data_IF_778026842141
#
_entry.id   IF_778026842141
#
_cell.length_a   1.000
_cell.length_b   1.000
_cell.length_c   1.000
_cell.angle_alpha   90.00
_cell.angle_beta   90.00
_cell.angle_gamma   90.00
#
_symmetry.space_group_name_H-M   'P 1'
#
loop_
_entity.id
_entity.type
_entity.pdbx_description
1 polymer ?
#
# COMPACT_ATOMS: atom_id res chain seq x y z
N UNK A 1 8.06 -30.89 -7.13
CA UNK A 1 8.38 -31.50 -8.07
C UNK A 1 7.85 -30.60 -9.38
N UNK A 2 8.71 -29.57 -9.74
CA UNK A 2 7.66 -28.91 -10.76
C UNK A 2 8.13 -29.38 -12.30
N UNK A 3 6.79 -29.64 -13.16
CA UNK A 3 7.04 -30.40 -14.36
C UNK A 3 6.47 -29.31 -15.17
N UNK A 4 7.45 -29.32 -16.84
CA UNK A 4 6.81 -28.54 -17.52
C UNK A 4 6.46 -29.42 -18.76
N UNK A 5 5.62 -28.72 -19.35
CA UNK A 5 5.02 -29.14 -20.52
C UNK A 5 5.34 -28.02 -21.58
N UNK A 6 6.10 -28.59 -22.67
CA UNK A 6 6.12 -27.74 -24.00
C UNK A 6 5.33 -28.05 -24.92
N UNK A 7 4.79 -26.64 -25.12
CA UNK A 7 3.66 -26.49 -26.65
C UNK A 7 4.37 -26.34 -27.59
N UNK A 8 4.17 -26.61 -29.08
CA UNK A 8 4.71 -25.48 -30.12
C UNK A 8 3.80 -24.96 -30.66
N UNK A 9 3.28 -23.63 -31.37
CA UNK A 9 2.70 -22.67 -31.91
C UNK A 9 1.62 -23.55 -33.08
N UNK A 10 1.39 -24.43 -33.01
CA UNK A 10 0.57 -25.05 -33.79
C UNK A 10 -0.50 -25.79 -33.31
N UNK A 11 -0.77 -26.01 -32.29
CA UNK A 11 -1.49 -26.85 -31.09
C UNK A 11 -2.44 -25.79 -30.86
N UNK A 12 -3.76 -25.80 -31.23
CA UNK A 12 -4.83 -25.27 -30.29
C UNK A 12 -4.84 -25.95 -29.39
N UNK A 13 -4.87 -25.17 -28.47
CA UNK A 13 -5.24 -25.22 -26.27
C UNK A 13 -6.19 -26.02 -26.58
N UNK A 14 -6.34 -27.10 -26.04
CA UNK A 14 -7.93 -27.70 -25.90
C UNK A 14 -7.73 -27.20 -24.63
N UNK A 15 -8.93 -25.92 -24.21
CA UNK A 15 -8.99 -25.56 -22.99
C UNK A 15 -10.21 -26.60 -22.22
N UNK A 16 -9.68 -28.00 -21.65
CA UNK A 16 -10.78 -28.49 -20.92
C UNK A 16 -11.08 -27.95 -20.07
N UNK A 17 -12.51 -28.86 -19.66
CA UNK A 17 -13.13 -27.67 -18.46
C UNK A 17 -12.13 -27.85 -16.83
N UNK A 18 -11.38 -29.19 -17.04
CA UNK A 18 -10.23 -29.39 -15.67
C UNK A 18 -9.67 -28.00 -15.73
N UNK A 19 -8.70 -27.80 -16.90
CA UNK A 19 -8.14 -26.12 -16.47
C UNK A 19 -8.73 -25.41 -16.59
N UNK A 20 -9.84 -24.52 -17.16
CA UNK A 20 -10.92 -23.57 -16.37
C UNK A 20 -11.34 -23.91 -15.10
N UNK A 21 -11.45 -25.03 -14.19
CA UNK A 21 -12.18 -24.87 -13.30
C UNK A 21 -10.68 -25.28 -12.22
N UNK A 22 -9.48 -25.23 -12.37
CA UNK A 22 -8.32 -24.88 -11.43
C UNK A 22 -8.14 -23.47 -11.88
N UNK A 23 -8.29 -22.82 -12.77
CA UNK A 23 -7.98 -21.13 -12.82
C UNK A 23 -9.35 -20.42 -12.40
N UNK A 24 -10.46 -21.44 -12.29
CA UNK A 24 -11.79 -20.62 -11.70
C UNK A 24 -11.94 -21.37 -10.47
N UNK A 25 -11.21 -22.21 -9.90
CA UNK A 25 -10.90 -22.79 -8.11
C UNK A 25 -10.62 -21.47 -6.92
N UNK A 26 -11.91 -21.07 -7.24
CA UNK A 26 -11.78 -19.96 -6.32
C UNK A 26 -11.72 -20.56 -5.01
N UNK A 27 -10.83 -20.70 -4.09
CA UNK A 27 -10.53 -21.01 -2.79
C UNK A 27 -11.92 -19.71 -2.00
N UNK A 28 -12.81 -20.62 -1.53
CA UNK A 28 -13.21 -19.58 -0.68
C UNK A 28 -12.13 -18.98 0.40
N UNK A 29 -12.45 -17.44 0.56
CA UNK A 29 -12.23 -17.09 1.35
C UNK A 29 -11.22 -16.22 1.04
N UNK A 30 -9.87 -16.26 0.69
CA UNK A 30 -8.89 -15.08 0.43
C UNK A 30 -8.05 -15.14 -1.16
N UNK A 31 -9.64 -15.53 -1.85
CA UNK A 31 -9.91 -15.25 -2.93
C UNK A 31 -8.62 -15.53 -4.04
N UNK A 32 -8.73 -16.60 -4.86
CA UNK A 32 -7.55 -16.22 -5.59
C UNK A 32 -6.57 -16.12 -5.99
N UNK A 33 -6.08 -16.12 -4.73
CA UNK A 33 -4.30 -16.17 -4.44
C UNK A 33 -3.72 -17.03 -4.51
N UNK A 34 -2.48 -17.56 -5.56
CA UNK A 34 -1.50 -18.55 -5.25
C UNK A 34 -0.72 -18.16 -4.95
N UNK A 35 -0.22 -17.04 -3.99
CA UNK A 35 1.21 -16.38 -3.36
C UNK A 35 0.55 -16.69 -1.64
N UNK A 36 1.82 -16.79 -0.91
CA UNK A 36 1.67 -16.60 0.14
C UNK A 36 2.96 -16.10 0.78
N UNK A 37 3.25 -15.05 2.02
CA UNK A 37 4.59 -15.29 2.75
C UNK A 37 5.32 -16.62 3.12
N UNK A 38 6.49 -16.93 3.13
CA UNK A 38 7.15 -17.95 2.71
C UNK A 38 6.97 -18.13 4.74
N UNK A 39 7.24 -18.76 5.31
CA UNK A 39 7.14 -19.12 6.83
C UNK A 39 8.36 -18.68 7.83
N UNK A 40 9.19 -18.47 7.06
CA UNK A 40 10.25 -17.44 7.67
C UNK A 40 10.39 -15.84 7.35
N UNK A 41 9.17 -15.39 6.94
CA UNK A 41 8.84 -14.08 6.25
C UNK A 41 10.05 -13.50 5.24
N UNK A 42 10.84 -14.13 5.30
CA UNK A 42 11.85 -13.55 4.05
C UNK A 42 11.55 -14.04 2.70
N UNK A 43 10.63 -14.71 2.53
CA UNK A 43 10.65 -14.77 0.89
C UNK A 43 9.09 -15.07 0.85
N UNK A 44 8.75 -15.21 -0.59
CA UNK A 44 6.71 -15.88 -0.78
C UNK A 44 7.23 -17.31 -1.60
N UNK A 45 5.61 -17.70 -1.85
CA UNK A 45 5.88 -19.09 -2.09
C UNK A 45 4.57 -19.26 -2.71
N UNK A 46 4.86 -19.87 -4.23
CA UNK A 46 3.85 -20.17 -5.13
C UNK A 46 2.82 -21.61 -4.74
N UNK A 47 1.99 -21.75 -4.22
CA UNK A 47 0.65 -22.59 -3.42
C UNK A 47 1.09 -23.66 -4.61
N UNK A 48 0.45 -24.93 -4.02
CA UNK A 48 0.64 -26.36 -5.33
C UNK A 48 -0.52 -26.43 -5.50
N UNK A 49 -0.77 -26.76 -7.05
CA UNK A 49 -1.81 -26.75 -7.86
C UNK A 49 -1.95 -25.18 -8.47
N UNK A 50 -1.08 -24.63 -8.40
CA UNK A 50 -0.96 -23.82 -9.39
C UNK A 50 -0.15 -24.12 -10.49
N UNK A 51 -0.58 -23.57 -11.81
CA UNK A 51 -0.43 -23.77 -13.32
C UNK A 51 0.31 -22.15 -13.49
N UNK A 52 1.44 -22.19 -14.17
CA UNK A 52 1.82 -20.93 -14.86
C UNK A 52 2.45 -20.78 -16.21
N UNK A 53 1.94 -19.97 -17.02
CA UNK A 53 2.29 -20.51 -18.40
C UNK A 53 3.28 -19.17 -18.72
N UNK A 54 4.39 -19.63 -19.37
CA UNK A 54 5.89 -18.49 -19.28
C UNK A 54 5.98 -18.73 -20.77
N UNK A 55 6.03 -17.14 -21.69
CA UNK A 55 5.91 -17.65 -23.27
C UNK A 55 7.79 -17.13 -23.29
N UNK A 56 8.49 -18.12 -23.75
CA UNK A 56 10.16 -18.20 -23.93
C UNK A 56 10.19 -18.45 -25.65
N UNK A 57 10.87 -17.09 -25.88
CA UNK A 57 10.89 -17.00 -27.59
C UNK A 57 9.37 -17.23 -28.46
N UNK A 58 9.88 -17.84 -29.20
CA UNK A 58 8.47 -18.28 -29.64
C UNK A 58 7.50 -19.44 -29.14
N UNK A 59 8.25 -19.96 -27.99
CA UNK A 59 7.49 -21.23 -27.27
C UNK A 59 6.91 -20.96 -25.73
N UNK A 60 5.68 -21.58 -26.03
CA UNK A 60 4.80 -21.66 -24.53
C UNK A 60 5.61 -22.50 -24.35
N UNK A 61 5.97 -22.86 -22.69
CA UNK A 61 6.19 -23.73 -21.72
C UNK A 61 4.82 -23.28 -20.52
N UNK A 62 4.36 -24.21 -19.91
CA UNK A 62 3.67 -24.44 -18.80
C UNK A 62 3.82 -25.08 -17.64
N UNK A 63 3.97 -24.25 -16.75
CA UNK A 63 5.34 -25.05 -15.44
C UNK A 63 3.63 -25.01 -14.47
N UNK A 64 3.69 -26.57 -13.84
CA UNK A 64 2.58 -27.01 -12.88
C UNK A 64 3.80 -27.24 -11.27
N UNK A 65 2.88 -26.18 -10.56
CA UNK A 65 4.02 -26.43 -8.98
C UNK A 65 2.58 -27.65 -8.09
N UNK A 66 3.29 -28.47 -8.18
CA UNK A 66 2.42 -29.97 -7.64
C UNK A 66 2.39 -29.38 -5.98
N UNK A 67 3.62 -29.29 -5.70
CA UNK A 67 4.19 -28.62 -4.01
C UNK A 67 4.08 -26.55 -3.84
N UNK A 68 3.73 -26.33 -2.76
CA UNK A 68 4.28 -25.23 -2.14
C UNK A 68 5.87 -25.08 -2.76
N UNK A 69 5.95 -24.36 -3.51
CA UNK A 69 6.98 -23.45 -3.77
C UNK A 69 7.69 -22.40 -3.34
N UNK A 70 8.66 -22.74 -2.36
CA UNK A 70 9.56 -21.51 -1.73
C UNK A 70 10.20 -20.54 -2.68
N UNK A 71 10.13 -19.28 -2.50
CA UNK A 71 11.25 -18.43 -3.47
C UNK A 71 11.66 -17.18 -2.38
N UNK A 72 13.41 -17.73 -2.65
CA UNK A 72 13.93 -17.17 -1.44
C UNK A 72 15.40 -16.73 -1.94
N UNK A 73 15.35 -17.06 -3.07
CA UNK A 73 16.71 -16.96 -3.86
C UNK A 73 16.49 -15.34 -4.66
N UNK A 74 17.65 -14.75 -4.34
CA UNK A 74 17.86 -13.18 -4.97
C UNK A 74 18.67 -13.08 -6.22
N UNK A 75 18.35 -12.82 -7.42
CA UNK A 75 18.97 -12.40 -8.39
C UNK A 75 20.20 -11.54 -8.54
N UNK A 76 20.13 -10.98 -7.47
CA UNK A 76 21.58 -10.00 -6.90
C UNK A 76 21.25 -9.16 -5.46
N UNK A 77 22.11 -9.12 -4.40
CA UNK A 77 22.20 -8.54 -3.63
C UNK A 77 21.48 -8.90 -2.61
N UNK A 78 20.84 -8.16 -1.55
CA UNK A 78 20.45 -8.62 -0.50
C UNK A 78 19.13 -7.92 -0.08
N UNK A 79 17.99 -8.65 0.41
CA UNK A 79 16.50 -8.00 0.75
C UNK A 79 16.93 -6.99 1.88
N UNK A 80 16.26 -5.48 1.09
CA UNK A 80 16.89 -4.02 1.77
C UNK A 80 14.95 -3.76 1.78
N UNK A 81 15.43 -2.93 3.56
CA UNK A 81 14.03 -2.63 3.80
C UNK A 81 13.48 -1.11 3.24
N UNK A 82 12.25 -1.13 3.13
CA UNK A 82 11.69 -0.45 1.92
C UNK A 82 11.34 -0.98 0.60
N UNK A 83 12.06 -1.40 0.09
CA UNK A 83 12.39 -2.18 -1.48
C UNK A 83 11.22 -3.16 -1.84
N UNK A 84 10.21 -2.78 -2.94
CA UNK A 84 9.82 -3.75 -3.41
C UNK A 84 10.11 -4.83 -4.18
N UNK A 85 10.03 -6.36 -4.11
CA UNK A 85 10.50 -7.29 -4.45
C UNK A 85 9.49 -7.91 -5.72
N UNK A 86 9.94 -8.62 -6.43
CA UNK A 86 9.16 -9.45 -7.15
C UNK A 86 9.61 -10.80 -7.54
N UNK A 87 8.83 -11.56 -7.74
CA UNK A 87 9.43 -13.29 -7.87
C UNK A 87 8.75 -13.41 -9.42
N UNK A 88 9.82 -14.08 -10.04
CA UNK A 88 10.14 -14.54 -11.30
C UNK A 88 9.99 -15.80 -11.71
N UNK A 89 9.15 -16.09 -12.80
CA UNK A 89 9.40 -17.60 -12.81
C UNK A 89 10.68 -17.43 -14.64
N UNK A 90 11.68 -17.86 -14.36
CA UNK A 90 12.60 -17.89 -15.60
C UNK A 90 12.61 -19.13 -16.18
N UNK A 91 12.48 -19.38 -17.56
CA UNK A 91 13.12 -20.20 -18.55
C UNK A 91 14.52 -20.23 -18.35
N UNK A 92 15.53 -21.85 -17.48
CA UNK A 92 16.82 -21.74 -16.99
C UNK A 92 17.23 -23.13 -18.48
N UNK A 93 16.17 -23.19 -19.45
CA UNK A 93 16.21 -24.11 -20.34
C UNK A 93 15.69 -25.56 -19.80
N UNK A 94 16.13 -25.78 -18.29
CA UNK A 94 15.24 -27.04 -17.68
C UNK A 94 13.75 -26.86 -18.18
N UNK A 95 13.41 -28.23 -18.01
CA UNK A 95 12.03 -28.39 -17.77
C UNK A 95 11.20 -27.73 -16.72
N UNK A 96 11.97 -27.63 -15.11
CA UNK A 96 11.64 -27.42 -14.34
C UNK A 96 11.43 -25.50 -13.82
N UNK A 97 12.45 -24.74 -14.77
CA UNK A 97 12.34 -23.77 -14.29
C UNK A 97 13.01 -23.14 -13.10
N UNK A 98 13.22 -21.99 -12.93
CA UNK A 98 13.89 -21.67 -12.13
C UNK A 98 13.03 -20.63 -11.52
N UNK A 99 13.04 -20.15 -10.24
CA UNK A 99 12.50 -19.18 -9.40
C UNK A 99 13.25 -18.48 -8.64
N UNK A 100 13.14 -17.14 -8.97
CA UNK A 100 13.94 -15.68 -8.51
C UNK A 100 13.08 -14.80 -7.79
N UNK A 101 13.72 -14.08 -6.77
CA UNK A 101 13.44 -13.14 -6.26
C UNK A 101 14.54 -11.85 -7.33
N UNK A 102 13.54 -11.04 -7.35
CA UNK A 102 14.53 -9.35 -7.46
C UNK A 102 13.98 -7.79 -7.17
N UNK A 103 14.87 -6.97 -7.15
CA UNK A 103 14.36 -5.73 -6.88
C UNK A 103 14.13 -4.97 -8.44
N UNK A 104 14.59 -5.60 -9.30
CA UNK A 104 14.04 -5.13 -10.72
C UNK A 104 12.65 -5.63 -11.28
N UNK A 105 11.88 -4.65 -11.42
CA UNK A 105 10.36 -4.95 -11.72
C UNK A 105 10.31 -5.06 -13.30
N UNK A 106 11.36 -5.14 -14.02
CA UNK A 106 11.27 -6.11 -15.25
C UNK A 106 11.92 -7.01 -15.50
N UNK A 107 13.07 -7.29 -14.85
CA UNK A 107 13.21 -8.96 -15.37
C UNK A 107 14.22 -9.11 -14.30
N UNK A 108 14.49 -10.60 -14.24
CA UNK A 108 16.01 -10.67 -13.11
C UNK A 108 17.23 -10.29 -13.64
N UNK A 109 17.96 -9.97 -13.28
CA UNK A 109 19.82 -10.08 -13.73
C UNK A 109 19.94 -11.42 -14.32
N UNK A 110 20.43 -11.32 -15.51
CA UNK A 110 20.45 -12.67 -16.38
C UNK A 110 19.09 -13.22 -17.43
N UNK A 111 18.65 -12.74 -16.88
CA UNK A 111 17.09 -12.67 -17.57
C UNK A 111 16.47 -11.37 -18.59
N UNK A 112 15.29 -11.58 -18.92
CA UNK A 112 14.55 -10.53 -19.64
C UNK A 112 13.29 -11.44 -20.14
N UNK A 113 11.93 -10.19 -20.41
CA UNK A 113 11.04 -10.19 -20.70
C UNK A 113 10.76 -11.73 -21.98
N UNK A 114 11.66 -11.87 -22.45
CA UNK A 114 11.19 -12.97 -23.79
C UNK A 114 11.28 -14.17 -22.78
N UNK A 115 12.13 -14.39 -21.80
CA UNK A 115 12.36 -15.19 -21.21
C UNK A 115 11.94 -15.76 -19.57
N UNK A 116 11.30 -14.83 -18.71
CA UNK A 116 10.71 -14.28 -17.42
C UNK A 116 9.39 -14.08 -17.63
N UNK A 117 8.99 -14.70 -16.22
CA UNK A 117 7.66 -13.93 -16.09
C UNK A 117 7.32 -13.41 -14.77
N UNK A 118 7.17 -12.03 -14.65
CA UNK A 118 6.94 -11.86 -12.87
C UNK A 118 5.54 -11.77 -12.95
N UNK A 119 5.54 -13.09 -11.40
CA UNK A 119 4.23 -13.57 -10.86
C UNK A 119 3.82 -13.32 -9.57
N UNK A 120 4.64 -12.80 -9.23
CA UNK A 120 4.49 -12.05 -7.39
C UNK A 120 4.79 -10.73 -7.25
N UNK A 121 4.60 -10.01 -6.48
CA UNK A 121 5.59 -9.18 -5.91
C UNK A 121 4.88 -8.66 -4.70
N UNK A 122 5.85 -8.02 -3.30
CA UNK A 122 5.58 -7.93 -2.13
C UNK A 122 6.43 -7.07 -1.65
N UNK A 123 6.36 -6.50 -0.88
CA UNK A 123 6.92 -5.39 -0.21
C UNK A 123 7.72 -5.57 0.98
N UNK A 124 9.06 -5.31 1.12
CA UNK A 124 10.10 -5.64 2.23
C UNK A 124 9.88 -4.94 3.62
N UNK A 125 9.46 -4.72 4.39
CA UNK A 125 9.16 -3.46 5.18
C UNK A 125 9.45 -4.24 6.87
N UNK A 126 8.31 -3.49 7.33
CA UNK A 126 8.05 -3.55 8.91
C UNK A 126 6.95 -3.72 9.05
N UNK A 127 6.45 -4.49 9.52
CA UNK A 127 4.61 -5.74 9.86
C UNK A 127 4.54 -5.34 11.57
N UNK A 128 3.49 -4.60 11.90
CA UNK A 128 3.14 -4.68 13.26
C UNK A 128 2.43 -6.31 13.28
N UNK A 129 2.95 -7.42 14.66
CA UNK A 129 2.52 -8.14 15.12
C UNK A 129 1.49 -8.35 16.45
N UNK A 130 1.40 -7.32 16.67
CA UNK A 130 0.37 -7.45 17.99
C UNK A 130 -0.34 -5.59 18.10
N UNK A 131 -1.33 -5.71 19.53
CA UNK A 131 -1.85 -4.35 19.69
C UNK A 131 -0.67 -3.73 20.55
N UNK A 132 0.48 -4.42 20.65
CA UNK A 132 1.90 -3.83 21.40
C UNK A 132 2.58 -3.00 20.75
N UNK A 133 2.76 -1.62 21.16
CA UNK A 133 3.25 -0.78 20.04
C UNK A 133 4.28 -0.85 19.65
N UNK A 134 5.23 -1.69 20.72
CA UNK A 134 6.65 -1.93 20.39
C UNK A 134 6.71 -3.42 19.24
N UNK A 135 5.68 -4.10 19.27
CA UNK A 135 5.96 -5.26 18.98
C UNK A 135 5.95 -5.13 17.33
N UNK A 136 6.69 -4.89 16.99
CA UNK A 136 6.75 -4.52 15.41
C UNK A 136 8.37 -5.52 14.75
N UNK A 137 8.19 -6.36 13.99
CA UNK A 137 9.25 -6.50 13.24
C UNK A 137 9.70 -6.03 12.02
N UNK A 138 11.20 -5.40 11.87
CA UNK A 138 11.57 -4.89 10.77
C UNK A 138 12.66 -5.74 9.97
N UNK A 139 12.32 -5.71 8.79
CA UNK A 139 12.93 -6.02 7.87
C UNK A 139 12.67 -8.18 7.21
N UNK A 140 11.02 -7.83 7.13
CA UNK A 140 10.36 -9.03 6.87
C UNK A 140 9.93 -8.73 5.71
N UNK A 141 8.88 -9.89 4.52
CA UNK A 141 8.25 -9.63 4.00
C UNK A 141 6.54 -9.01 4.35
N UNK A 142 6.10 -7.93 4.04
CA UNK A 142 4.86 -7.49 4.57
C UNK A 142 3.90 -8.50 3.82
N UNK A 143 2.93 -9.08 4.89
CA UNK A 143 1.99 -10.02 5.11
C UNK A 143 0.97 -9.55 3.49
N UNK A 144 0.62 -8.77 3.79
CA UNK A 144 -0.64 -7.98 3.05
C UNK A 144 -0.23 -7.00 2.15
N UNK A 145 1.07 -7.10 1.58
CA UNK A 145 1.26 -6.28 0.46
C UNK A 145 2.04 -7.44 -0.30
N UNK A 146 1.61 -8.85 -0.51
CA UNK A 146 1.80 -9.77 -1.37
C UNK A 146 0.97 -10.03 -2.16
N UNK A 147 1.07 -9.71 -3.42
CA UNK A 147 -0.08 -9.62 -4.64
C UNK A 147 0.60 -10.82 -5.70
N UNK A 148 -0.41 -11.06 -6.83
CA UNK A 148 -0.27 -11.84 -7.61
C UNK A 148 -1.04 -11.84 -8.87
N UNK A 149 -0.75 -12.28 -9.86
CA UNK A 149 -1.74 -11.81 -11.49
C UNK A 149 -3.35 -12.20 -10.98
N UNK A 150 -3.72 -12.81 -9.90
CA UNK A 150 -4.89 -13.08 -9.92
C UNK A 150 -5.47 -12.07 -8.52
N UNK A 151 -4.72 -11.45 -7.54
CA UNK A 151 -5.15 -10.62 -6.17
C UNK A 151 -4.09 -9.40 -6.10
N UNK A 152 -4.19 -8.40 -6.71
CA UNK A 152 -4.03 -7.43 -6.77
C UNK A 152 -4.62 -6.03 -7.01
N UNK A 153 -4.41 -4.82 -6.91
CA UNK A 153 -4.97 -3.81 -7.31
C UNK A 153 -5.04 -3.63 -8.46
N UNK A 154 -5.89 -2.75 -9.09
CA UNK A 154 -6.03 -2.00 -10.47
C UNK A 154 -5.16 -1.14 -10.97
N UNK A 155 -4.45 -0.36 -9.90
CA UNK A 155 -3.29 0.22 -10.02
C UNK A 155 -2.00 -0.61 -10.08
N UNK A 156 -0.80 -0.23 -9.87
CA UNK A 156 0.22 -0.12 -9.37
C UNK A 156 -0.13 -0.63 -8.03
N UNK A 157 0.78 -2.32 -7.73
CA UNK A 157 0.45 -2.49 -6.61
C UNK A 157 1.69 -2.42 -5.20
N UNK A 158 3.27 -1.42 -6.17
CA UNK A 158 3.91 -1.27 -5.28
C UNK A 158 3.66 -0.30 -4.23
N UNK A 159 4.38 -0.59 -2.93
CA UNK A 159 4.05 -0.52 -1.86
C UNK A 159 2.34 0.25 -1.00
N UNK A 160 1.68 -0.69 -1.81
CA UNK A 160 0.39 -0.87 -1.27
C UNK A 160 0.00 -1.85 -0.13
N UNK A 161 -0.98 -1.99 0.59
CA UNK A 161 -1.30 -3.25 1.59
C UNK A 161 -2.80 -3.69 0.91
N UNK A 162 -3.11 -4.76 1.01
CA UNK A 162 -4.74 -5.35 1.36
C UNK A 162 -5.33 -4.61 2.32
N UNK A 163 -6.26 -4.28 2.11
CA UNK A 163 -7.13 -4.26 3.74
C UNK A 163 -8.09 -5.13 3.51
N UNK A 164 -8.63 -5.91 2.84
CA UNK A 164 -9.45 -6.60 2.52
C UNK A 164 -10.92 -6.26 2.04
N UNK A 165 -11.83 -6.92 1.46
CA UNK A 165 -13.01 -6.25 0.98
C UNK A 165 -12.89 -5.87 -0.53
N UNK A 166 -11.61 -6.34 -1.04
CA UNK A 166 -11.51 -5.60 -1.80
C UNK A 166 -10.66 -4.35 -2.55
N UNK A 167 -10.05 -3.76 -1.36
CA UNK A 167 -9.82 -2.26 -1.25
C UNK A 167 -7.81 -2.63 -0.55
N UNK A 168 -6.93 -1.94 -1.53
CA UNK A 168 -5.72 -1.89 -0.95
C UNK A 168 -5.26 -0.35 -0.82
N UNK A 169 -4.49 0.04 -0.11
CA UNK A 169 -4.19 1.68 0.05
C UNK A 169 -2.46 1.39 0.02
N UNK A 170 -2.25 2.48 -0.21
CA UNK A 170 -1.06 3.10 0.18
C UNK A 170 -0.29 2.65 1.52
N UNK A 171 0.60 1.97 1.96
CA UNK A 171 1.50 1.47 2.84
C UNK A 171 2.26 2.78 4.23
N UNK A 172 2.54 3.62 2.88
CA UNK A 172 3.11 5.26 3.29
C UNK A 172 2.35 5.94 2.61
N UNK A 173 2.34 7.23 3.37
CA UNK A 173 1.85 8.66 2.79
C UNK A 173 2.79 8.85 1.54
N UNK A 174 1.79 9.85 0.42
CA UNK A 174 1.84 9.91 -1.11
C UNK A 174 3.39 10.82 -0.87
N UNK A 175 4.13 10.39 -1.52
CA UNK A 175 5.31 11.42 -1.81
C UNK A 175 5.39 11.18 -3.28
N UNK A 176 6.71 11.94 -3.98
CA UNK A 176 6.65 12.39 -5.56
C UNK A 176 7.08 11.40 -5.83
N UNK A 177 6.36 10.94 -6.89
CA UNK A 177 7.27 9.91 -8.06
C UNK A 177 7.76 10.84 -9.65
N UNK A 178 6.46 11.74 -9.78
CA UNK A 178 7.53 12.46 -11.22
C UNK A 178 7.08 13.88 -10.69
N UNK A 179 7.30 14.82 -10.89
CA UNK A 179 7.94 16.04 -10.75
C UNK A 179 6.18 16.72 -10.63
N UNK A 180 5.47 17.54 -9.96
CA UNK A 180 4.45 18.22 -9.89
C UNK A 180 4.74 19.48 -10.32
N UNK A 181 3.56 19.97 -11.35
CA UNK A 181 3.64 21.22 -11.83
C UNK A 181 2.21 21.84 -12.02
N UNK A 182 1.80 22.92 -12.02
CA UNK A 182 0.56 23.71 -11.73
C UNK A 182 0.71 24.63 -13.07
N UNK A 183 -1.19 24.87 -13.31
CA UNK A 183 -1.52 25.60 -14.82
C UNK A 183 -1.33 27.04 -14.17
N UNK A 184 -1.20 27.47 -12.97
CA UNK A 184 -0.63 28.76 -12.48
C UNK A 184 -0.30 29.13 -10.97
N UNK A 185 0.70 28.56 -10.65
CA UNK A 185 0.69 28.44 -9.37
C UNK A 185 -0.06 27.29 -8.35
N UNK A 186 0.00 27.53 -6.70
CA UNK A 186 0.22 26.75 -5.63
C UNK A 186 -1.86 26.66 -5.86
N UNK A 187 -2.15 25.32 -5.54
CA UNK A 187 -3.55 25.36 -5.44
C UNK A 187 -4.23 25.00 -6.72
N UNK A 188 -3.64 25.44 -7.99
CA UNK A 188 -4.41 25.73 -9.28
C UNK A 188 -3.95 24.09 -9.75
N UNK A 189 -4.79 24.33 -10.96
CA UNK A 189 -4.95 22.61 -11.35
C UNK A 189 -3.28 22.04 -11.94
N UNK A 190 -3.42 21.02 -11.68
CA UNK A 190 -2.00 20.42 -12.06
C UNK A 190 -2.04 20.14 -13.77
N UNK A 191 -0.78 20.03 -14.14
CA UNK A 191 -0.37 20.03 -15.62
C UNK A 191 0.82 18.67 -15.81
N UNK A 192 1.41 18.49 -14.16
CA UNK A 192 2.12 17.43 -14.67
C UNK A 192 2.45 16.68 -12.76
N UNK A 193 2.71 15.48 -13.03
CA UNK A 193 2.95 14.83 -11.60
C UNK A 193 2.06 13.56 -11.35
N UNK A 194 2.76 12.31 -10.87
CA UNK A 194 1.98 11.63 -10.07
C UNK A 194 3.24 11.21 -8.77
N UNK A 195 2.37 10.22 -8.16
CA UNK A 195 2.62 10.30 -6.39
C UNK A 195 2.79 8.53 -6.49
N UNK A 196 3.88 8.03 -4.93
CA UNK A 196 4.04 7.08 -4.75
C UNK A 196 4.15 6.71 -3.25
N UNK A 197 3.62 5.48 -3.01
CA UNK A 197 3.97 4.89 -1.36
C UNK A 197 5.49 4.52 -1.13
N UNK A 198 6.28 5.07 -0.55
CA UNK A 198 6.85 4.92 -0.46
C UNK A 198 8.36 4.93 1.03
N UNK A 199 8.52 3.89 1.72
CA UNK A 199 9.69 3.95 2.29
C UNK A 199 10.14 5.04 2.61
N UNK A 200 10.78 5.69 4.14
CA UNK A 200 11.65 6.63 4.30
C UNK A 200 11.59 8.38 3.02
N UNK A 201 10.62 8.25 2.21
CA UNK A 201 9.90 9.15 1.35
C UNK A 201 9.23 10.49 2.26
N UNK A 202 10.08 11.57 1.72
CA UNK A 202 8.98 12.78 2.38
C UNK A 202 7.56 12.87 1.99
N UNK A 203 6.47 12.98 3.13
CA UNK A 203 5.21 12.91 2.45
C UNK A 203 4.98 14.17 1.42
N UNK A 204 4.06 14.34 0.87
CA UNK A 204 3.75 15.51 -0.06
C UNK A 204 2.70 16.34 0.82
N UNK A 205 2.91 17.57 0.92
CA UNK A 205 1.68 18.32 1.44
C UNK A 205 1.69 19.80 0.45
N UNK A 206 0.65 20.53 1.55
CA UNK A 206 0.52 22.00 0.47
C UNK A 206 1.95 22.75 0.83
N UNK A 207 3.16 22.43 1.31
CA UNK A 207 4.57 22.72 1.43
C UNK A 207 4.82 22.79 -0.45
N UNK A 208 4.73 21.67 -1.14
CA UNK A 208 4.80 21.49 -2.42
C UNK A 208 3.97 22.34 -3.41
N UNK A 209 2.82 23.82 -2.81
CA UNK A 209 1.56 23.63 -3.20
C UNK A 209 0.29 22.30 -3.53
N UNK A 210 0.24 22.22 -2.85
CA UNK A 210 -0.95 21.24 -3.38
C UNK A 210 -2.11 21.32 -1.87
N UNK A 211 -3.21 21.85 -3.00
CA UNK A 211 -4.71 21.70 -1.63
C UNK A 211 -5.16 20.24 -1.83
N UNK A 212 -6.17 20.28 -1.31
CA UNK A 212 -7.24 18.86 -1.34
C UNK A 212 -7.55 18.74 -2.65
N UNK A 213 -8.03 19.51 -3.80
CA UNK A 213 -8.63 19.38 -4.89
C UNK A 213 -7.12 18.78 -5.64
N UNK A 214 -6.08 19.36 -5.58
CA UNK A 214 -4.86 18.58 -6.11
C UNK A 214 -4.33 17.88 -5.89
N UNK A 215 -4.81 16.85 -4.22
CA UNK A 215 -4.27 15.67 -3.98
C UNK A 215 -5.70 14.53 -4.99
N UNK A 216 -6.92 14.75 -5.18
CA UNK A 216 -7.59 14.25 -5.65
C UNK A 216 -6.84 14.22 -7.67
N UNK A 217 -6.81 15.01 -7.97
CA UNK A 217 -5.57 15.34 -9.46
C UNK A 217 -4.49 14.23 -9.37
N UNK A 218 -3.77 14.46 -8.07
CA UNK A 218 -2.97 13.70 -8.35
C UNK A 218 -3.13 12.09 -8.06
N UNK A 219 -4.02 11.64 -7.09
CA UNK A 219 -4.85 10.35 -7.27
C UNK A 219 -4.84 9.58 -8.51
N UNK A 220 -5.56 10.49 -8.96
CA UNK A 220 -6.47 10.05 -10.50
C UNK A 220 -5.29 9.95 -10.98
N UNK A 221 -4.01 10.63 -11.37
CA UNK A 221 -2.95 10.89 -12.68
C UNK A 221 -2.24 9.37 -11.75
N UNK A 222 -2.06 9.08 -10.19
CA UNK A 222 -1.32 7.53 -10.28
C UNK A 222 -2.18 6.81 -10.12
N UNK A 223 -3.16 6.49 -11.18
CA UNK A 223 -4.77 5.39 -11.17
C UNK A 223 -4.93 5.17 -9.66
N UNK A 224 -5.01 6.08 -8.76
CA UNK A 224 -5.72 5.82 -7.49
C UNK A 224 -6.55 6.68 -7.08
N UNK A 225 -7.29 6.47 -6.28
CA UNK A 225 -7.91 7.71 -5.29
C UNK A 225 -7.90 7.69 -4.28
N UNK A 226 -8.17 9.14 -2.81
CA UNK A 226 -8.55 9.14 -1.76
C UNK A 226 -9.05 7.87 -0.81
N UNK A 227 -8.98 7.97 0.46
CA UNK A 227 -9.48 7.36 0.83
C UNK A 227 -10.92 7.33 1.48
N UNK A 228 -11.89 6.59 1.30
CA UNK A 228 -13.39 6.97 2.53
C UNK A 228 -12.62 6.79 3.58
N UNK A 229 -13.40 7.79 4.63
CA UNK A 229 -13.33 7.98 6.11
C UNK A 229 -13.04 6.18 6.66
N UNK A 230 -14.21 5.44 6.27
CA UNK A 230 -14.11 3.90 6.73
C UNK A 230 -13.23 3.44 6.12
N UNK A 231 -12.67 3.15 5.11
CA UNK A 231 -11.45 2.67 4.71
C UNK A 231 -10.43 3.45 5.28
N UNK A 232 -9.89 4.67 5.54
CA UNK A 232 -9.16 5.24 6.52
C UNK A 232 -9.06 4.47 7.91
N UNK A 233 -10.50 4.15 8.74
CA UNK A 233 -10.13 3.92 9.86
C UNK A 233 -9.52 2.25 9.69
N UNK A 234 -9.99 1.44 8.74
CA UNK A 234 -9.79 0.20 9.00
C UNK A 234 -8.06 0.09 8.78
N UNK A 235 -7.80 0.99 7.60
CA UNK A 235 -6.41 1.08 7.79
C UNK A 235 -5.70 1.44 8.83
N UNK A 236 -6.36 2.60 9.92
CA UNK A 236 -5.43 2.66 10.66
C UNK A 236 -5.77 2.36 12.19
N UNK A 237 -6.37 1.04 12.06
CA UNK A 237 -6.51 0.14 12.93
C UNK A 237 -5.30 -0.19 13.96
N UNK A 238 -5.10 0.28 15.11
CA UNK A 238 -4.16 -0.64 16.16
C UNK A 238 -2.88 0.69 15.89
N UNK A 239 -2.99 1.65 15.02
CA UNK A 239 -1.98 2.64 15.37
C UNK A 239 -1.54 3.31 16.68
N UNK A 240 -0.65 3.44 16.83
CA UNK A 240 -0.07 4.20 18.55
C UNK A 240 -1.27 5.26 18.35
N UNK A 241 -1.97 5.92 19.53
CA UNK A 241 -2.46 7.11 19.60
C UNK A 241 -1.66 8.25 20.21
N UNK A 242 -2.32 9.58 20.23
CA UNK A 242 -2.02 10.32 20.53
C UNK A 242 -2.14 10.63 22.00
N UNK A 243 -3.17 10.14 22.25
CA UNK A 243 -3.50 9.92 24.18
C UNK A 243 -3.18 9.13 24.54
N UNK A 244 -2.05 8.10 24.22
CA UNK A 244 -1.52 7.21 24.99
C UNK A 244 -0.31 8.12 25.50
N UNK A 245 -0.31 7.93 26.89
CA UNK A 245 0.29 8.71 28.13
C UNK A 245 1.37 8.36 28.13
N UNK A 246 2.15 7.69 27.44
CA UNK A 246 3.67 6.82 26.88
C UNK A 246 3.68 7.41 25.61
N UNK A 247 3.01 8.43 25.00
CA UNK A 247 2.86 7.92 23.41
C UNK A 247 4.46 8.89 23.13
N UNK A 248 5.75 7.91 23.38
CA UNK A 248 7.02 7.93 22.69
C UNK A 248 6.79 7.41 21.38
N UNK A 249 5.74 6.44 20.98
CA UNK A 249 6.16 5.86 19.63
C UNK A 249 4.73 6.75 18.37
N UNK A 250 4.30 7.85 19.22
CA UNK A 250 3.69 8.74 18.22
C UNK A 250 4.65 10.13 17.84
N UNK A 251 4.09 11.06 17.08
CA UNK A 251 4.86 12.05 16.76
C UNK A 251 5.40 13.41 17.37
N UNK A 252 4.60 12.77 19.28
CA UNK A 252 5.10 13.54 20.12
C UNK A 252 6.67 13.22 20.49
N UNK A 253 7.26 12.17 20.15
CA UNK A 253 8.64 12.21 20.76
C UNK A 253 10.06 12.86 19.48
N UNK A 254 9.54 13.19 18.20
CA UNK A 254 10.09 14.10 17.37
C UNK A 254 10.32 15.17 17.69
N UNK A 255 9.84 15.60 18.82
CA UNK A 255 10.17 17.01 19.01
C UNK A 255 8.60 18.33 18.67
N UNK A 256 7.64 16.89 17.39
CA UNK A 256 6.74 17.99 16.90
C UNK A 256 7.06 19.52 16.34
N UNK A 257 7.92 19.32 14.98
CA UNK A 257 8.71 19.96 14.79
C UNK A 257 8.29 20.45 13.36
N UNK A 258 7.78 19.43 13.00
CA UNK A 258 7.62 19.10 11.28
C UNK A 258 7.61 17.85 11.05
N UNK A 259 7.16 18.07 10.19
CA UNK A 259 6.37 16.38 8.84
C UNK A 259 8.17 15.33 8.83
N UNK A 260 7.99 14.41 9.09
CA UNK A 260 9.12 13.42 9.08
C UNK A 260 9.06 12.39 7.52
N UNK A 261 10.10 12.15 6.81
CA UNK A 261 10.11 10.72 6.42
C UNK A 261 9.47 9.95 6.97
N UNK A 262 8.47 9.00 6.03
CA UNK A 262 7.42 8.28 6.19
C UNK A 262 8.43 6.89 6.50
N UNK A 263 7.60 5.99 7.89
CA UNK A 263 8.20 5.40 8.68
C UNK A 263 9.60 5.61 9.72
N UNK A 264 9.78 7.20 9.90
CA UNK A 264 10.85 7.66 10.74
C UNK A 264 10.14 7.50 12.57
N UNK A 265 9.12 7.41 12.32
CA UNK A 265 8.38 6.31 13.57
C UNK A 265 8.53 4.83 13.94
N UNK A 266 9.61 4.25 13.77
CA UNK A 266 9.74 2.65 13.76
C UNK A 266 7.93 2.22 14.07
N UNK A 267 7.67 2.39 15.69
CA UNK A 267 6.42 1.14 15.67
C UNK A 267 4.95 2.33 15.30
N UNK A 268 5.15 3.66 14.65
CA UNK A 268 3.78 4.37 14.02
C UNK A 268 3.75 3.20 12.69
N UNK A 269 2.80 1.68 12.89
CA UNK A 269 2.47 1.08 12.31
C UNK A 269 1.31 0.43 12.91
N UNK A 270 0.02 0.34 11.96
CA UNK A 270 -1.65 -0.15 12.20
C UNK A 270 -1.36 -1.90 12.22
N UNK A 271 -2.08 -2.35 12.60
CA UNK A 271 -2.28 -3.64 12.42
C UNK A 271 -2.20 -4.40 11.22
N UNK A 272 -2.64 -3.51 9.88
CA UNK A 272 -2.72 -3.43 8.69
C UNK A 272 -1.72 -3.40 7.75
N UNK A 273 -0.65 -3.32 9.16
CA UNK A 273 1.00 -2.56 8.33
C UNK A 273 0.85 -1.31 7.62
N UNK A 274 0.06 -0.29 7.84
CA UNK A 274 -0.27 1.29 7.44
C UNK A 274 0.55 1.91 8.03
N UNK A 275 0.93 2.55 7.71
CA UNK A 275 2.46 3.36 8.48
C UNK A 275 2.18 5.13 8.73
N UNK A 276 2.35 5.45 9.77
CA UNK A 276 1.86 7.07 10.06
C UNK A 276 0.47 7.78 9.95
N UNK A 277 -0.54 6.34 10.01
CA UNK A 277 -1.84 6.84 10.07
C UNK A 277 -2.54 7.64 11.54
N UNK A 278 -1.74 7.70 12.53
CA UNK A 278 -1.67 8.51 13.93
C UNK A 278 -0.31 9.66 13.89
N UNK A 279 -0.25 10.87 13.24
CA UNK A 279 -0.04 12.02 13.25
C UNK A 279 1.11 11.82 12.23
N UNK A 280 2.13 12.63 11.83
CA UNK A 280 3.12 12.93 10.62
C UNK A 280 2.34 13.95 9.90
N UNK A 281 1.65 13.90 9.21
CA UNK A 281 0.49 14.86 8.39
C UNK A 281 -1.06 14.45 8.24
N UNK A 282 -1.98 15.27 8.61
CA UNK A 282 -3.32 14.99 8.44
C UNK A 282 -3.58 14.67 6.51
N UNK A 283 -4.34 13.61 7.07
CA UNK A 283 -5.07 12.98 5.62
C UNK A 283 -6.34 13.21 4.84
N UNK A 284 -5.94 14.09 3.99
CA UNK A 284 -7.29 14.09 2.79
C UNK A 284 -8.20 12.84 2.45
N UNK A 285 -9.42 13.50 3.19
CA UNK A 285 -10.11 12.04 2.68
C UNK A 285 -11.32 11.97 1.42
N UNK A 286 -11.67 11.43 0.70
CA UNK A 286 -12.58 11.54 -0.26
C UNK A 286 -13.93 12.27 0.19
N UNK A 287 -14.36 12.18 1.72
CA UNK A 287 -15.36 12.89 2.14
C UNK A 287 -15.54 15.01 2.11
N UNK A 288 -16.74 15.62 1.46
CA UNK A 288 -17.07 16.71 1.51
C UNK A 288 -18.28 16.47 2.78
N UNK A 289 -18.10 17.44 3.74
CA UNK A 289 -18.97 17.97 4.53
C UNK A 289 -19.42 19.68 4.47
N UNK A 290 -20.83 19.73 4.70
CA UNK A 290 -21.29 21.11 5.47
C UNK A 290 -22.09 20.92 6.36
N UNK A 291 -21.63 21.74 7.53
CA UNK A 291 -22.24 21.78 8.90
C UNK A 291 -23.07 23.19 8.89
N UNK A 292 -23.66 23.32 9.96
CA UNK A 292 -24.54 24.16 10.43
C UNK A 292 -23.27 25.11 11.52
N UNK A 293 -24.13 27.06 11.41
CA UNK A 293 -22.69 27.52 12.00
C UNK A 293 -23.02 26.70 13.60
N UNK A 294 -21.94 27.11 14.30
CA UNK A 294 -21.72 26.35 15.61
C UNK A 294 -20.36 26.86 15.79
N UNK A 295 -20.17 26.66 17.32
CA UNK A 295 -18.18 26.81 17.82
C UNK A 295 -17.93 25.32 17.81
N UNK A 296 -16.89 25.46 16.68
CA UNK A 296 -15.72 25.04 16.77
C UNK A 296 -15.43 23.92 18.38
N UNK A 297 -14.65 22.19 17.98
CA UNK A 297 -13.93 22.04 19.17
C UNK A 297 -13.81 20.24 19.45
N UNK A 298 -12.90 19.94 19.77
CA UNK A 298 -12.61 18.81 19.70
C UNK A 298 -13.58 17.86 20.52
N UNK A 299 -14.40 16.71 20.11
CA UNK A 299 -15.11 15.53 20.68
C UNK A 299 -14.39 14.87 21.01
N UNK A 300 -14.59 13.85 22.53
CA UNK A 300 -13.80 12.90 22.35
C UNK A 300 -15.29 11.69 22.31
N UNK A 301 -15.34 11.06 21.16
CA UNK A 301 -16.28 10.57 20.82
C UNK A 301 -16.22 9.29 21.62
N UNK A 302 -15.16 8.53 22.32
CA UNK A 302 -14.90 7.31 22.98
C UNK A 302 -14.22 7.98 24.12
N UNK A 303 -14.77 8.35 25.19
CA UNK A 303 -13.86 9.10 26.62
C UNK A 303 -13.04 8.37 26.83
N UNK A 304 -11.93 8.53 26.90
CA UNK A 304 -10.91 7.44 28.08
C UNK A 304 -10.26 6.32 27.25
N UNK A 305 -10.75 6.38 26.30
CA UNK A 305 -9.81 5.61 25.32
C UNK A 305 -8.58 5.30 24.14
N UNK A 306 -8.19 6.96 24.63
CA UNK A 306 -6.94 7.61 23.74
C UNK A 306 -6.90 7.26 22.64
N UNK A 307 -8.17 7.12 21.74
CA UNK A 307 -8.20 6.66 20.57
C UNK A 307 -8.55 8.22 19.49
N UNK A 308 -8.22 9.27 19.94
CA UNK A 308 -8.44 10.42 19.10
C UNK A 308 -9.78 11.15 19.17
N UNK A 309 -9.45 12.73 18.94
CA UNK A 309 -10.92 12.80 18.71
C UNK A 309 -11.47 13.75 17.84
N UNK A 310 -12.84 13.67 17.74
CA UNK A 310 -13.11 14.63 16.13
C UNK A 310 -13.68 15.90 16.64
N UNK A 311 -12.81 16.60 15.60
CA UNK A 311 -12.88 18.03 15.93
C UNK A 311 -14.37 18.65 14.95
N UNK A 312 -15.62 18.94 15.39
CA UNK A 312 -16.14 18.89 14.89
C UNK A 312 -16.39 21.05 15.03
N UNK A 313 -16.63 21.32 13.66
CA UNK A 313 -16.77 22.67 13.07
C UNK A 313 -18.27 22.79 12.56
N UNK A 314 -18.95 24.03 13.13
CA UNK A 314 -19.97 24.69 11.88
C UNK A 314 -19.99 25.68 11.24
N UNK A 315 -19.43 24.75 10.17
CA UNK A 315 -19.35 25.73 8.86
C UNK A 315 -20.39 26.11 7.89
N UNK A 316 -20.16 27.03 7.48
CA UNK A 316 -21.09 27.39 6.15
C UNK A 316 -20.74 27.19 5.37
N UNK A 317 -19.55 26.71 5.07
CA UNK A 317 -18.72 26.33 3.43
C UNK A 317 -18.70 24.90 3.46
N UNK A 318 -18.13 24.65 2.29
CA UNK A 318 -17.48 23.20 1.94
C UNK A 318 -16.30 22.90 2.61
N UNK A 319 -16.68 21.90 3.25
CA UNK A 319 -15.00 21.22 4.08
C UNK A 319 -14.53 20.02 3.23
N UNK A 320 -13.40 19.58 3.64
CA UNK A 320 -12.97 18.22 3.10
C UNK A 320 -12.24 17.43 4.17
N UNK A 321 -12.70 16.40 4.76
CA UNK A 321 -12.61 15.82 5.76
C UNK A 321 -11.04 15.12 5.43
N UNK A 322 -10.24 15.30 7.03
CA UNK A 322 -9.29 14.91 7.03
C UNK A 322 -8.99 14.42 8.68
N UNK A 323 -8.16 13.07 8.24
CA UNK A 323 -7.69 12.23 9.60
C UNK A 323 -6.40 11.79 9.91
N UNK A 324 -6.13 11.48 11.31
CA UNK A 324 -4.85 11.02 11.82
C UNK A 324 -4.18 11.92 12.80
N UNK A 325 -4.24 13.39 11.99
CA UNK A 325 -4.24 14.34 13.38
C UNK A 325 -1.92 14.28 12.72
N UNK A 326 -2.02 15.60 12.55
CA UNK A 326 -0.32 15.81 12.22
C UNK A 326 0.88 15.83 13.39
N UNK A 327 2.12 15.76 13.40
CA UNK A 327 3.26 16.02 14.06
C UNK A 327 3.16 16.59 15.31
N UNK A 328 1.86 17.85 15.22
CA UNK A 328 1.65 18.89 16.09
C UNK A 328 0.51 18.49 17.17
N UNK A 329 -0.28 17.59 16.68
CA UNK A 329 -1.28 17.32 17.37
C UNK A 329 -1.94 16.67 18.96
N UNK A 330 -0.40 16.01 19.29
CA UNK A 330 0.04 15.48 20.61
C UNK A 330 -1.24 14.10 21.09
N UNK A 331 -1.92 15.05 21.65
CA UNK A 331 -2.79 14.28 22.31
C UNK A 331 -4.49 13.65 21.25
N UNK A 332 -4.26 14.67 20.11
CA UNK A 332 -5.49 14.80 19.75
C UNK A 332 -5.10 13.52 18.32
N UNK A 333 -4.52 13.17 18.36
CA UNK A 333 -3.68 12.82 17.05
C UNK A 333 -4.28 10.90 17.35
N UNK A 334 -4.39 10.58 16.62
CA UNK A 334 -4.90 8.62 16.48
C UNK A 334 -5.71 8.40 15.35
N UNK A 335 -6.01 7.15 15.64
CA UNK A 335 -7.01 5.88 14.41
C UNK A 335 -8.31 6.65 14.58
N UNK A 336 -8.86 7.69 15.29
CA UNK A 336 -9.69 7.66 15.20
C UNK A 336 -10.25 9.59 14.98
N UNK A 337 -9.04 10.11 15.16
CA UNK A 337 -8.95 11.32 15.11
C UNK A 337 -9.36 12.06 13.43
N UNK A 338 -10.38 12.90 13.44
CA UNK A 338 -11.07 13.70 12.20
C UNK A 338 -11.46 14.59 12.42
N UNK A 339 -11.14 15.26 11.31
CA UNK A 339 -11.24 16.86 11.40
C UNK A 339 -12.36 17.25 10.19
N UNK A 340 -13.36 17.56 10.71
CA UNK A 340 -14.85 17.93 9.29
C UNK A 340 -14.95 19.12 9.26
N UNK A 341 -14.43 20.00 9.81
CA UNK A 341 -14.80 21.46 9.07
C UNK A 341 -14.25 22.79 9.31
N UNK A 342 -12.95 22.60 9.30
CA UNK A 342 -11.83 24.00 9.11
C UNK A 342 -10.86 23.58 7.91
N UNK A 343 -11.14 22.76 7.40
CA UNK A 343 -9.58 22.44 5.89
C UNK A 343 -10.61 22.70 4.43
N UNK A 344 -10.64 23.70 4.18
CA UNK A 344 -11.70 23.83 2.89
C UNK A 344 -10.96 23.01 1.55
N UNK A 345 -11.47 22.51 0.40
CA UNK A 345 -10.78 21.72 -0.39
C UNK A 345 -9.61 22.66 -1.16
N UNK A 346 -9.50 23.92 -1.02
CA UNK A 346 -8.69 24.97 -1.84
C UNK A 346 -6.92 25.19 -0.93
N UNK A 347 -7.29 24.80 0.55
CA UNK A 347 -6.61 24.74 1.37
C UNK A 347 -5.51 24.76 1.19
N UNK A 348 -4.12 25.09 0.95
CA UNK A 348 -2.89 24.50 0.80
C UNK A 348 -2.20 24.94 1.95
N UNK A 349 -1.99 23.87 2.46
CA UNK A 349 -1.35 23.63 4.31
C UNK A 349 0.12 22.69 4.53
N UNK A 350 0.77 22.87 5.30
CA UNK A 350 2.00 22.55 4.86
C UNK A 350 2.12 20.72 6.12
N UNK A 351 0.53 20.89 6.90
CA UNK A 351 0.63 19.72 7.82
C UNK A 351 -0.81 18.69 6.70
N UNK A 352 -0.89 19.16 5.85
CA UNK A 352 -2.10 18.32 4.78
C UNK A 352 -1.61 17.50 3.57
N UNK A 353 -1.31 16.24 4.26
CA UNK A 353 -0.85 15.41 2.65
C UNK A 353 -2.20 14.52 2.74
N UNK A 354 -1.93 13.33 1.75
CA UNK A 354 -2.87 11.80 1.76
C UNK A 354 -2.21 10.92 1.85
N UNK A 355 -2.73 9.88 2.32
CA UNK A 355 -2.61 8.00 1.53
C UNK A 355 -3.55 7.57 0.33
N UNK A 356 -3.27 6.88 -0.63
CA UNK A 356 -4.15 6.67 -1.66
C UNK A 356 -4.54 4.93 -1.71
N UNK A 357 -5.91 5.00 -2.06
CA UNK A 357 -6.47 3.60 -2.68
C UNK A 357 -6.80 3.76 -3.78
N UNK A 358 -7.04 2.12 -4.22
CA UNK A 358 -7.34 1.26 -5.08
C UNK A 358 -8.08 0.04 -4.82
N UNK A 359 -9.09 0.17 -6.06
CA UNK A 359 -9.69 -1.17 -5.67
C UNK A 359 -8.74 -2.41 -6.35
N UNK A 360 -9.13 -3.57 -6.03
CA UNK A 360 -8.80 -4.73 -6.34
C UNK A 360 -9.31 -5.21 -7.65
N UNK A 361 -8.62 -6.26 -8.97
CA UNK A 361 -9.02 -6.35 -9.60
C UNK A 361 -10.10 -7.38 -9.48
#
# INVERSE_FOLDING_TARGET
MTQAIIWKDDVAFPLNAAYLSRQLDVRAGAANSYAVVNGAGTGVAVLANTIIPLKSGATWKVYQFTTDSEITTLDTGALTLGVNYYAYLCDDGSDAGLLLLSANATAPSGYNATNSRKIIGFHYGRKRNSLTVADVTSGCVVPNSVWDLCHRPRCSPEGMVDLGNGVWVDAYLVSIDEAITFAAGNGSPLTAGTGKSAFNALPLTGTEGLSGYNFIELARRSGKRLLSHSEWLAAAHGSPQGADANNTNAWAATGNSARKNCGYVVPAISLLNVVDCAGNVLEWLDEFVTGPDGAGGWQDVMAGLGVGQIWMYGATNLSQMCAGGYWSYGVFAGSRCVHSGDHYPWTVGPSLGCRLACDSL
#
